data_IF_918976788361
#
_entry.id   IF_918976788361
#
_cell.length_a   1.000
_cell.length_b   1.000
_cell.length_c   1.000
_cell.angle_alpha   90.00
_cell.angle_beta   90.00
_cell.angle_gamma   90.00
#
_symmetry.space_group_name_H-M   'P 1'
#
loop_
_entity.id
_entity.type
_entity.pdbx_description
1 polymer ?
#
# COMPACT_ATOMS: atom_id res chain seq x y z
N UNK A 1 -4.97 -31.18 -8.43
CA UNK A 1 -4.48 -30.13 -9.07
C UNK A 1 -4.81 -28.68 -9.32
N UNK A 2 -4.75 -28.14 -7.66
CA UNK A 2 -4.78 -26.81 -7.36
C UNK A 2 -3.35 -26.33 -7.05
N UNK A 3 -2.02 -27.40 -6.71
CA UNK A 3 -1.18 -27.68 -6.74
C UNK A 3 -0.22 -26.49 -7.97
N UNK A 4 -0.51 -27.37 -8.98
CA UNK A 4 -0.23 -26.71 -10.10
C UNK A 4 -0.34 -25.26 -10.74
N UNK A 5 -1.82 -24.73 -9.60
CA UNK A 5 -1.94 -23.72 -10.55
C UNK A 5 -1.22 -22.64 -9.19
N UNK A 6 -0.99 -22.96 -7.95
CA UNK A 6 -0.39 -22.51 -7.05
C UNK A 6 1.15 -22.10 -7.77
N UNK A 7 1.71 -23.31 -8.00
CA UNK A 7 3.40 -23.12 -8.18
C UNK A 7 3.75 -22.63 -10.04
N UNK A 8 2.24 -22.19 -10.64
CA UNK A 8 2.74 -21.58 -11.43
C UNK A 8 2.23 -19.98 -11.61
N UNK A 9 1.31 -19.60 -10.81
CA UNK A 9 1.08 -18.08 -10.11
C UNK A 9 1.91 -17.43 -9.31
N UNK A 10 2.71 -18.52 -8.49
CA UNK A 10 4.33 -17.86 -8.09
C UNK A 10 4.74 -17.67 -9.22
N UNK A 11 5.72 -18.71 -9.93
CA UNK A 11 6.80 -18.72 -10.53
C UNK A 11 5.88 -17.32 -12.04
N UNK A 12 4.92 -16.67 -11.96
CA UNK A 12 4.22 -15.87 -12.90
C UNK A 12 4.96 -14.65 -12.34
N UNK A 13 4.31 -14.40 -10.30
CA UNK A 13 4.53 -13.02 -9.91
C UNK A 13 6.56 -12.88 -10.09
N UNK A 14 7.54 -14.11 -9.52
CA UNK A 14 8.55 -13.85 -9.50
C UNK A 14 9.02 -13.66 -10.86
N UNK A 15 8.19 -14.01 -12.19
CA UNK A 15 9.28 -13.24 -13.52
C UNK A 15 8.71 -11.87 -13.72
N UNK A 16 7.40 -11.31 -12.95
CA UNK A 16 6.90 -10.34 -12.83
C UNK A 16 8.23 -9.03 -12.01
N UNK A 17 8.16 -9.63 -11.48
CA UNK A 17 9.38 -9.21 -10.59
C UNK A 17 10.80 -8.88 -10.88
N UNK A 18 11.28 -9.91 -11.90
CA UNK A 18 12.77 -9.98 -12.76
C UNK A 18 12.14 -9.19 -13.52
N UNK A 19 10.90 -9.24 -14.15
CA UNK A 19 11.00 -7.82 -15.44
C UNK A 19 10.62 -6.25 -15.06
N UNK A 20 10.39 -6.28 -14.17
CA UNK A 20 10.19 -4.99 -13.21
C UNK A 20 12.01 -3.92 -13.10
N UNK A 21 12.32 -5.26 -12.97
CA UNK A 21 13.64 -5.28 -12.73
C UNK A 21 14.94 -4.46 -14.07
N UNK A 22 14.08 -5.41 -14.79
CA UNK A 22 14.87 -5.06 -16.39
C UNK A 22 14.16 -3.58 -16.48
N UNK A 23 13.26 -2.73 -16.30
CA UNK A 23 12.25 -1.23 -16.71
C UNK A 23 10.97 -1.66 -17.89
N UNK A 24 10.05 -3.22 -17.62
CA UNK A 24 9.73 -3.19 -18.58
C UNK A 24 8.04 -2.86 -17.56
N UNK A 25 7.67 -2.28 -17.47
CA UNK A 25 6.50 -2.66 -16.22
C UNK A 25 5.24 -3.01 -17.16
N UNK A 26 5.09 -3.19 -18.43
CA UNK A 26 4.36 -3.35 -19.33
C UNK A 26 4.13 -4.54 -19.51
N UNK A 27 5.48 -5.52 -19.57
CA UNK A 27 5.62 -6.91 -19.33
C UNK A 27 5.83 -7.59 -18.18
N UNK A 28 5.95 -6.76 -17.22
CA UNK A 28 5.42 -7.45 -15.40
C UNK A 28 3.91 -7.30 -15.21
N UNK A 29 3.60 -5.83 -15.87
CA UNK A 29 1.56 -6.10 -15.78
C UNK A 29 1.34 -7.59 -16.28
N UNK A 30 1.73 -8.03 -17.87
CA UNK A 30 1.62 -9.45 -17.98
C UNK A 30 1.50 -10.15 -17.23
N UNK A 31 2.50 -10.50 -16.23
CA UNK A 31 2.84 -11.47 -15.84
C UNK A 31 2.10 -11.55 -14.61
N UNK A 32 1.90 -10.45 -13.64
CA UNK A 32 0.89 -10.31 -12.53
C UNK A 32 -0.26 -10.22 -13.15
N UNK A 33 -0.75 -10.26 -14.41
CA UNK A 33 -2.54 -10.67 -14.60
C UNK A 33 -2.65 -11.90 -15.02
N UNK A 34 -1.70 -12.52 -15.28
CA UNK A 34 -1.26 -14.03 -15.58
C UNK A 34 -1.55 -14.77 -14.12
N UNK A 35 -1.23 -14.51 -13.24
CA UNK A 35 -1.22 -14.62 -11.82
C UNK A 35 -2.46 -14.44 -11.39
N UNK A 36 -3.10 -13.49 -11.60
CA UNK A 36 -4.63 -13.31 -11.19
C UNK A 36 -5.43 -14.01 -11.71
N UNK A 37 -5.40 -14.32 -13.37
CA UNK A 37 -6.24 -15.43 -13.97
C UNK A 37 -6.42 -16.77 -13.56
N UNK A 38 -5.07 -17.00 -12.72
CA UNK A 38 -4.66 -18.60 -12.33
C UNK A 38 -5.16 -18.52 -10.81
N UNK A 39 -5.05 -17.62 -10.05
CA UNK A 39 -5.51 -17.40 -8.32
C UNK A 39 -5.87 -15.73 -8.16
N UNK A 40 -6.95 -15.46 -8.52
CA UNK A 40 -8.06 -14.36 -8.32
C UNK A 40 -7.50 -14.00 -6.53
N UNK A 41 -7.76 -14.92 -5.80
CA UNK A 41 -7.58 -14.30 -4.50
C UNK A 41 -6.32 -14.47 -3.83
N UNK A 42 -5.12 -14.75 -4.69
CA UNK A 42 -3.71 -14.20 -4.33
C UNK A 42 -3.65 -12.79 -4.00
N UNK A 43 -3.31 -11.63 -2.97
CA UNK A 43 -3.60 -10.41 -2.63
C UNK A 43 -1.52 -10.35 -3.64
N UNK A 44 -1.08 -10.84 -3.46
CA UNK A 44 0.43 -10.85 -3.93
C UNK A 44 0.50 -9.79 -5.40
N UNK A 45 -0.48 -10.75 -6.54
CA UNK A 45 -0.54 -10.49 -7.53
C UNK A 45 -1.36 -9.10 -7.68
N UNK A 46 -2.30 -8.85 -7.01
CA UNK A 46 -3.53 -8.03 -7.38
C UNK A 46 -2.04 -6.34 -6.20
N UNK A 47 -1.33 -6.96 -5.80
CA UNK A 47 -0.43 -5.84 -5.07
C UNK A 47 0.87 -4.95 -6.11
N UNK A 48 1.54 -6.25 -6.66
CA UNK A 48 2.35 -6.17 -7.57
C UNK A 48 1.52 -5.65 -8.69
N UNK A 49 0.98 -5.79 -9.92
CA UNK A 49 -0.20 -4.74 -10.20
C UNK A 49 -0.55 -3.87 -10.22
N UNK A 50 -0.96 -3.79 -8.82
CA UNK A 50 -0.90 -2.07 -8.35
C UNK A 50 0.32 -1.43 -8.25
N UNK A 51 1.63 -1.54 -8.19
CA UNK A 51 2.64 -1.42 -8.05
C UNK A 51 3.07 -0.93 -9.57
N UNK A 52 3.10 -1.71 -10.45
CA UNK A 52 3.21 -1.20 -12.17
C UNK A 52 2.26 -0.36 -12.13
N UNK A 53 0.95 -0.56 -11.91
CA UNK A 53 0.11 0.70 -12.29
C UNK A 53 0.61 2.22 -11.68
N UNK A 54 1.12 2.00 -10.45
CA UNK A 54 2.16 3.26 -10.06
C UNK A 54 2.97 3.83 -10.65
N UNK A 55 3.84 2.85 -11.06
CA UNK A 55 4.69 2.84 -12.08
C UNK A 55 4.47 4.16 -13.59
N UNK A 56 3.27 3.44 -14.38
CA UNK A 56 2.46 3.93 -15.19
C UNK A 56 1.72 5.12 -15.00
N UNK A 57 1.61 5.40 -13.64
CA UNK A 57 0.64 6.84 -13.70
C UNK A 57 -0.34 6.20 -13.72
N UNK A 58 -1.34 5.48 -13.73
CA UNK A 58 -2.60 4.71 -14.00
C UNK A 58 -3.36 4.82 -12.44
N UNK A 59 -3.86 5.87 -11.84
CA UNK A 59 -4.17 6.07 -10.17
C UNK A 59 -5.75 5.03 -9.96
N UNK A 60 -6.34 5.13 -11.19
CA UNK A 60 -7.84 4.88 -11.34
C UNK A 60 -7.37 3.11 -11.24
N UNK A 61 -7.17 2.55 -11.93
CA UNK A 61 -6.37 0.94 -12.51
C UNK A 61 -5.64 0.52 -10.89
N UNK A 62 -4.47 1.57 -10.64
CA UNK A 62 -3.54 1.04 -9.31
C UNK A 62 -4.84 0.97 -8.13
N UNK A 63 -5.78 1.83 -7.89
CA UNK A 63 -6.60 1.99 -6.95
C UNK A 63 -7.45 1.05 -6.44
N UNK A 64 -8.09 0.37 -8.08
CA UNK A 64 -8.68 -1.44 -7.89
C UNK A 64 -7.91 -2.33 -7.55
N UNK A 65 -6.31 -1.98 -8.07
CA UNK A 65 -5.85 -3.81 -8.07
C UNK A 65 -5.01 -3.56 -5.95
N UNK A 66 -5.04 -2.04 -5.79
CA UNK A 66 -4.42 -2.25 -4.42
C UNK A 66 -5.42 -2.51 -3.68
N UNK A 67 -7.63 -1.79 -4.07
CA UNK A 67 -8.80 -2.69 -3.38
C UNK A 67 -8.77 -4.17 -3.13
N UNK A 68 -8.35 -4.72 -4.21
CA UNK A 68 -8.74 -6.22 -4.29
C UNK A 68 -7.43 -6.57 -3.21
N UNK A 69 -6.20 -6.26 -3.30
CA UNK A 69 -5.09 -6.44 -2.74
C UNK A 69 -5.39 -6.90 -0.91
N UNK A 70 -5.79 -5.68 -0.25
CA UNK A 70 -6.53 -5.42 0.81
C UNK A 70 -7.62 -6.23 1.36
N UNK A 71 -8.37 -6.54 -0.11
CA UNK A 71 -9.89 -7.33 -0.08
C UNK A 71 -9.36 -8.60 0.52
N UNK A 72 -8.59 -9.56 -0.19
CA UNK A 72 -7.76 -10.49 0.25
C UNK A 72 -6.60 -10.68 0.86
N UNK A 73 -6.37 -9.77 1.44
CA UNK A 73 -5.22 -9.88 2.87
C UNK A 73 -5.53 -8.31 3.44
N UNK A 74 -6.43 -8.38 4.45
CA UNK A 74 -7.35 -6.69 4.86
C UNK A 74 -6.25 -6.64 6.09
N UNK A 75 -5.60 -7.10 6.57
CA UNK A 75 -4.45 -7.09 7.62
C UNK A 75 -2.50 -6.76 6.99
N UNK A 76 -3.03 -6.66 6.47
CA UNK A 76 -0.95 -6.23 5.92
C UNK A 76 -1.11 -5.20 5.88
N UNK A 77 0.01 -4.46 6.77
CA UNK A 77 0.38 -3.03 6.78
C UNK A 77 0.69 -2.18 5.46
N UNK A 78 1.38 -3.13 4.83
CA UNK A 78 2.39 -2.82 3.31
C UNK A 78 1.18 -2.22 2.68
N UNK A 79 0.12 -3.46 2.74
CA UNK A 79 -0.92 -3.19 1.37
C UNK A 79 -1.89 -2.23 1.57
N UNK A 80 -2.60 -1.87 2.83
CA UNK A 80 -2.93 -0.60 4.00
C UNK A 80 -2.15 0.19 3.36
N UNK A 81 -0.96 0.73 3.84
CA UNK A 81 -0.45 1.46 3.97
C UNK A 81 -0.20 2.04 2.49
N UNK A 82 -0.14 1.43 1.36
CA UNK A 82 0.31 1.96 0.00
C UNK A 82 -1.53 2.16 -0.74
N UNK A 83 -2.74 1.39 -0.28
CA UNK A 83 -3.49 1.78 -0.49
C UNK A 83 -3.85 3.10 0.72
N UNK A 84 -4.05 3.13 1.83
CA UNK A 84 -3.89 4.57 2.18
C UNK A 84 -3.30 5.64 1.46
N UNK A 85 -1.39 5.41 1.21
CA UNK A 85 -0.86 6.47 0.69
C UNK A 85 -2.00 7.22 -0.83
N UNK A 86 -2.63 6.32 -1.70
CA UNK A 86 -3.07 6.31 -3.26
C UNK A 86 -4.47 7.04 -2.80
N UNK A 87 -5.26 6.92 -1.94
CA UNK A 87 -6.82 7.53 -1.03
C UNK A 87 -6.25 8.61 -0.46
N UNK A 88 -5.22 9.14 -0.09
CA UNK A 88 -4.72 10.37 0.53
C UNK A 88 -4.10 11.60 -1.07
N UNK A 89 -3.81 10.82 -1.83
CA UNK A 89 -3.36 11.65 -3.18
C UNK A 89 -4.50 11.92 -4.01
N UNK A 90 -5.51 11.05 -3.89
CA UNK A 90 -7.03 11.06 -4.79
C UNK A 90 -7.78 11.97 -3.88
N UNK A 91 -7.36 12.33 -2.74
CA UNK A 91 -8.18 13.05 -1.35
C UNK A 91 -9.56 12.07 -0.95
N UNK A 92 -9.82 11.07 -0.86
CA UNK A 92 -10.89 10.10 -1.05
C UNK A 92 -10.63 9.75 0.98
N UNK A 93 -10.63 10.81 1.46
CA UNK A 93 -10.57 11.11 2.73
C UNK A 93 -11.41 9.92 3.70
N UNK A 94 -12.70 10.05 3.22
CA UNK A 94 -13.86 9.10 4.31
C UNK A 94 -13.24 7.74 4.10
N UNK A 95 -12.59 7.35 2.81
CA UNK A 95 -12.60 5.85 2.70
C UNK A 95 -11.10 5.48 3.53
N UNK A 96 -10.63 6.61 3.39
CA UNK A 96 -9.05 6.21 4.58
C UNK A 96 -9.64 6.28 5.85
N UNK A 97 -10.40 7.35 6.16
CA UNK A 97 -11.24 6.99 7.88
C UNK A 97 -11.68 5.25 7.87
N UNK A 98 -12.01 5.01 7.00
CA UNK A 98 -12.89 3.87 7.07
C UNK A 98 -12.29 2.69 6.83
N UNK A 99 -10.94 2.39 5.98
CA UNK A 99 -10.27 1.55 6.53
C UNK A 99 -9.15 1.62 7.29
N UNK A 100 -8.46 3.22 7.60
CA UNK A 100 -8.16 2.77 9.35
C UNK A 100 -8.76 1.95 10.83
N UNK A 101 -10.28 2.61 10.83
CA UNK A 101 -11.10 2.19 11.46
C UNK A 101 -11.34 0.96 11.80
N UNK A 102 -11.68 0.35 10.50
CA UNK A 102 -11.89 -1.26 10.47
C UNK A 102 -10.64 -2.13 10.87
N UNK A 103 -9.27 -1.71 10.63
CA UNK A 103 -7.94 -2.13 10.93
C UNK A 103 -7.55 -1.62 11.82
N UNK A 104 -7.52 -0.58 13.16
CA UNK A 104 -7.21 -0.21 13.94
C UNK A 104 -6.29 -1.25 15.00
N UNK A 105 -7.53 -2.25 15.59
CA UNK A 105 -7.04 -2.61 16.84
C UNK A 105 -6.04 -3.91 16.41
N UNK A 106 -5.90 -4.67 14.99
CA UNK A 106 -5.07 -4.92 14.78
C UNK A 106 -3.63 -4.90 13.99
N UNK A 107 -3.70 -3.24 13.83
CA UNK A 107 -2.42 -2.98 12.88
C UNK A 107 -1.78 -1.62 13.66
N UNK A 108 -2.61 -0.93 14.67
CA UNK A 108 -2.43 0.10 15.83
C UNK A 108 -0.75 0.24 16.15
N UNK A 109 -0.28 -0.83 16.44
CA UNK A 109 1.85 -0.72 16.41
C UNK A 109 2.36 -0.58 15.79
N UNK A 110 1.48 -1.25 14.38
CA UNK A 110 2.59 -1.29 13.20
C UNK A 110 3.05 0.60 12.57
N UNK A 111 4.27 0.62 12.32
CA UNK A 111 4.68 1.81 11.84
C UNK A 111 3.95 2.25 10.70
N UNK A 112 3.82 1.52 9.56
CA UNK A 112 3.51 2.10 8.42
C UNK A 112 1.82 2.30 8.30
N UNK A 113 0.87 1.45 9.28
CA UNK A 113 -0.16 1.97 9.48
C UNK A 113 -0.53 3.42 10.62
N UNK A 114 0.34 3.34 11.81
CA UNK A 114 0.57 4.99 12.06
C UNK A 114 0.90 5.79 11.25
N UNK A 115 1.80 5.57 10.27
CA UNK A 115 2.16 6.60 9.87
C UNK A 115 0.85 6.95 8.44
N UNK A 116 -0.17 6.11 7.88
CA UNK A 116 -1.64 6.87 7.74
C UNK A 116 -1.82 7.57 8.28
N UNK A 117 -2.87 7.03 9.83
CA UNK A 117 -3.18 7.70 10.77
C UNK A 117 -2.84 9.03 10.82
N UNK A 118 -1.58 8.90 11.23
CA UNK A 118 -0.66 10.77 11.24
C UNK A 118 -1.08 11.66 10.02
N UNK A 119 -0.56 10.87 8.94
CA UNK A 119 -1.55 11.45 7.91
C UNK A 119 -3.00 12.20 7.47
N UNK A 120 -3.67 11.40 8.15
CA UNK A 120 -5.12 11.13 7.95
C UNK A 120 -5.17 12.16 9.01
N UNK A 121 -4.61 12.27 10.06
CA UNK A 121 -5.08 13.42 11.35
C UNK A 121 -4.38 14.64 11.10
N UNK A 122 -3.24 15.26 10.15
CA UNK A 122 -2.71 15.99 9.29
C UNK A 122 -3.68 16.40 8.36
N UNK A 123 -4.27 15.74 7.69
CA UNK A 123 -5.53 16.44 6.88
C UNK A 123 -6.56 16.83 7.08
N UNK A 124 -6.59 16.02 8.33
CA UNK A 124 -8.01 16.62 9.29
C UNK A 124 -7.86 18.36 10.12
N UNK A 125 -6.80 18.25 9.84
CA UNK A 125 -6.04 20.03 10.50
C UNK A 125 -5.73 19.43 12.40
N UNK A 126 -5.66 18.29 12.53
CA UNK A 126 -5.18 17.72 14.32
C UNK A 126 -3.91 17.42 14.34
N UNK A 127 -3.04 19.02 14.23
CA UNK A 127 -1.90 18.66 14.02
C UNK A 127 -0.65 18.16 15.28
N UNK A 128 -1.61 18.64 16.25
CA UNK A 128 -0.61 18.02 17.72
C UNK A 128 -1.18 16.18 17.61
N UNK A 129 -2.22 16.19 17.31
CA UNK A 129 -2.92 14.76 17.35
C UNK A 129 -1.46 13.89 16.41
N UNK A 130 -1.50 14.65 14.53
CA UNK A 130 -0.26 14.04 14.24
C UNK A 130 0.64 13.48 14.44
N UNK A 131 1.35 15.16 14.78
CA UNK A 131 3.07 14.98 15.32
C UNK A 131 2.94 13.84 16.64
N UNK A 132 2.08 13.40 17.74
CA UNK A 132 2.52 12.70 18.92
C UNK A 132 1.90 11.06 18.22
N UNK A 133 1.41 11.00 17.45
CA UNK A 133 0.96 9.85 15.81
C UNK A 133 2.34 9.44 15.34
N UNK A 134 2.98 10.34 14.67
CA UNK A 134 3.90 10.41 13.86
C UNK A 134 5.41 10.02 14.58
N UNK A 135 5.46 10.74 15.86
CA UNK A 135 6.07 10.46 16.67
C UNK A 135 6.76 8.51 17.31
N UNK A 136 5.54 8.51 17.77
CA UNK A 136 4.98 7.24 17.84
C UNK A 136 5.82 6.10 16.94
N UNK A 137 5.37 6.62 15.79
CA UNK A 137 5.96 5.77 14.29
C UNK A 137 7.43 5.92 14.40
N UNK A 138 8.32 6.55 14.71
CA UNK A 138 9.28 6.74 14.67
C UNK A 138 9.90 5.61 15.55
N UNK A 139 9.48 6.16 16.88
CA UNK A 139 10.28 5.25 17.80
C UNK A 139 10.21 3.60 17.86
N UNK A 140 8.57 3.40 17.25
CA UNK A 140 8.93 1.91 17.07
C UNK A 140 9.56 1.00 15.68
N UNK A 141 9.99 2.27 14.76
CA UNK A 141 11.23 1.46 13.75
C UNK A 141 11.57 2.72 12.81
N UNK A 142 12.53 3.59 13.12
CA UNK A 142 13.19 4.59 12.71
C UNK A 142 13.64 4.26 11.21
N UNK A 143 12.91 3.84 10.37
CA UNK A 143 12.82 4.17 8.85
C UNK A 143 13.03 5.48 8.39
N UNK A 144 14.50 5.77 7.61
CA UNK A 144 14.21 7.00 6.99
C UNK A 144 13.33 7.30 6.21
N UNK A 145 12.89 6.89 5.25
CA UNK A 145 11.61 7.01 4.66
C UNK A 145 10.08 7.49 5.23
N UNK A 146 10.05 7.14 6.36
CA UNK A 146 9.07 7.31 7.15
C UNK A 146 9.39 8.58 7.94
N UNK A 147 11.01 9.31 8.54
CA UNK A 147 11.62 10.29 8.71
C UNK A 147 11.29 11.38 7.94
N UNK A 148 11.57 11.63 6.31
CA UNK A 148 11.44 11.88 5.38
C UNK A 148 9.67 13.03 5.47
N UNK A 149 9.32 11.78 5.42
CA UNK A 149 7.72 11.90 4.86
C UNK A 149 7.09 12.80 6.17
N UNK A 150 7.95 12.15 7.54
CA UNK A 150 7.13 13.17 8.92
C UNK A 150 8.00 15.21 8.55
N UNK A 151 8.70 14.85 8.15
CA UNK A 151 9.81 16.37 7.80
C UNK A 151 8.63 17.15 7.24
N UNK A 152 8.17 16.36 6.09
CA UNK A 152 6.87 16.97 4.96
C UNK A 152 5.70 17.26 5.97
N UNK A 153 5.35 16.91 6.77
CA UNK A 153 4.42 17.23 7.54
C UNK A 153 4.75 18.19 9.12
N UNK A 154 5.75 19.31 9.22
CA UNK A 154 6.19 19.64 10.30
C UNK A 154 5.30 21.65 9.73
N UNK A 155 4.54 22.03 10.19
CA UNK A 155 4.15 23.07 9.81
C UNK A 155 5.09 24.01 10.02
N UNK A 156 6.18 23.99 11.36
CA UNK A 156 7.45 24.89 11.67
C UNK A 156 7.97 25.27 10.17
N UNK A 157 7.88 23.96 9.52
CA UNK A 157 8.91 23.93 8.12
C UNK A 157 8.21 25.31 6.80
N UNK A 158 6.93 25.47 6.92
CA UNK A 158 6.37 25.94 5.88
C UNK A 158 6.05 27.52 6.28
#
# INVERSE_FOLDING_TARGET
MEINYQVKADAYIELGDRVILEKSPQDAEICYRTAIELIPEDPRAWYKLGQCQAACRLPNQQLASFRFAVQFSDHNPEYLYHLGCLLDQMNLLTELDELLKKNYDRCCNNPWFLTLDGILQWRNERWDAAKKILNKCLTLNPVPILESKIQWFDPATI
#
